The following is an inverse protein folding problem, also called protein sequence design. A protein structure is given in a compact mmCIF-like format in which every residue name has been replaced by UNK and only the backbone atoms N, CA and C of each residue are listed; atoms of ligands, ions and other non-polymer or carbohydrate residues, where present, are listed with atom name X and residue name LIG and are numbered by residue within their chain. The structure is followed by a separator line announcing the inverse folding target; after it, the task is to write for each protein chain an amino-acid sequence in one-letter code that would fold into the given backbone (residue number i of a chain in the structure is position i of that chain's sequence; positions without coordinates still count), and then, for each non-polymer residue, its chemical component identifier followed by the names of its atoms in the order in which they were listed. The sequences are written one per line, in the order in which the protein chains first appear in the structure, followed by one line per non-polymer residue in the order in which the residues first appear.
data_IF_204049572992
#
_entry.id   IF_204049572992
#
_cell.length_a   1.000
_cell.length_b   1.000
_cell.length_c   1.000
_cell.angle_alpha   90.00
_cell.angle_beta   90.00
_cell.angle_gamma   90.00
#
_symmetry.space_group_name_H-M   'P 1'
#
loop_
_entity.id
_entity.type
_entity.pdbx_description
1 polymer ?
#
# COMPACT_ATOMS: atom_id res chain seq x y z
N UNK A 1 -9.68 -2.12 7.30
CA UNK A 1 -9.70 -3.16 6.75
C UNK A 1 -8.80 -3.32 5.22
N UNK A 2 -9.37 -2.60 4.30
CA UNK A 2 -8.77 -2.48 2.89
C UNK A 2 -7.29 -2.29 3.04
N UNK A 3 -6.85 -1.10 3.86
CA UNK A 3 -5.47 -0.17 3.84
C UNK A 3 -4.84 -0.85 5.00
N UNK A 4 -5.24 -1.76 6.44
CA UNK A 4 -4.89 -2.91 6.97
C UNK A 4 -4.27 -3.86 6.40
N UNK A 5 -5.07 -4.37 5.34
CA UNK A 5 -4.45 -5.72 4.43
C UNK A 5 -3.12 -5.52 3.88
N UNK A 6 -3.18 -3.37 3.21
CA UNK A 6 -2.46 -3.15 2.54
C UNK A 6 -0.98 -2.98 3.56
N UNK A 7 -1.12 -2.35 4.44
CA UNK A 7 -0.06 -2.31 5.11
C UNK A 7 0.77 -3.50 6.04
N UNK A 8 0.02 -4.15 6.32
CA UNK A 8 0.29 -5.67 6.31
C UNK A 8 1.41 -6.64 5.59
N UNK A 9 0.64 -6.63 3.67
CA UNK A 9 1.24 -6.78 3.45
C UNK A 9 2.43 -6.36 2.46
N UNK A 10 2.48 -5.00 2.37
CA UNK A 10 3.80 -4.20 2.93
C UNK A 10 4.93 -4.46 3.46
N UNK A 11 5.09 -4.79 4.90
CA UNK A 11 5.51 -5.65 5.86
C UNK A 11 5.92 -6.82 5.71
N UNK A 12 5.02 -7.92 5.29
CA UNK A 12 4.87 -9.65 5.01
C UNK A 12 5.63 -9.60 3.78
N UNK A 13 5.93 -9.74 3.06
CA UNK A 13 5.62 -9.69 1.64
C UNK A 13 6.97 -8.57 0.46
N UNK A 14 7.42 -9.17 -0.34
CA UNK A 14 8.18 -8.40 -1.10
C UNK A 14 7.54 -7.56 -2.78
N UNK A 15 6.55 -8.27 -2.75
CA UNK A 15 5.59 -7.89 -3.51
C UNK A 15 5.58 -6.60 -4.03
N UNK A 16 5.15 -5.99 -5.45
CA UNK A 16 5.33 -4.92 -5.94
C UNK A 16 4.74 -3.96 -5.36
N UNK A 17 4.20 -2.72 -5.39
CA UNK A 17 3.10 -2.10 -4.94
C UNK A 17 2.30 -1.98 -5.32
N UNK A 18 2.38 -1.78 -6.78
CA UNK A 18 0.88 -2.10 -7.73
C UNK A 18 0.31 -3.70 -7.57
N UNK A 19 0.84 -4.66 -6.99
CA UNK A 19 0.33 -5.78 -6.97
C UNK A 19 -0.33 -5.56 -5.75
N UNK A 20 0.33 -4.87 -4.59
CA UNK A 20 -0.27 -5.06 -3.90
C UNK A 20 -1.78 -3.89 -3.48
N UNK A 21 -1.25 -3.02 -4.06
CA UNK A 21 -2.63 -1.85 -4.79
C UNK A 21 -3.62 -2.89 -5.09
N UNK A 22 -3.26 -3.66 -6.53
CA UNK A 22 -4.30 -4.47 -7.23
C UNK A 22 -5.15 -5.87 -6.37
N UNK A 23 -4.38 -6.25 -5.03
CA UNK A 23 -4.23 -7.52 -4.32
C UNK A 23 -6.22 -6.93 -3.43
N UNK A 24 -5.59 -5.69 -3.22
CA UNK A 24 -6.35 -4.67 -2.26
C UNK A 24 -7.82 -3.92 -2.68
N UNK A 25 -8.02 -4.12 -4.34
CA UNK A 25 -8.73 -3.70 -5.14
C UNK A 25 -8.76 -2.34 -5.88
N UNK A 26 -7.44 -1.54 -5.47
CA UNK A 26 -6.85 -0.29 -6.57
C UNK A 26 -7.07 -0.79 -7.45
N UNK A 27 -7.41 -0.28 -8.88
CA UNK A 27 -7.05 -0.08 -10.25
C UNK A 27 -5.98 0.66 -10.46
N UNK A 28 -5.72 1.74 -10.07
CA UNK A 28 -4.28 2.83 -10.20
C UNK A 28 -3.57 3.21 -9.04
N UNK A 29 -2.72 2.02 -8.84
CA UNK A 29 -1.66 2.36 -8.06
C UNK A 29 -1.50 3.65 -7.54
N UNK A 30 -1.55 4.86 -8.62
CA UNK A 30 -1.37 6.65 -8.41
C UNK A 30 -2.25 6.99 -7.12
N UNK A 31 -3.38 6.50 -7.09
CA UNK A 31 -4.75 6.73 -6.52
C UNK A 31 -4.33 5.65 -4.91
N UNK A 32 -4.13 4.37 -5.09
CA UNK A 32 -3.79 3.40 -3.88
C UNK A 32 -2.30 4.38 -2.86
N UNK A 33 -1.41 5.07 -3.61
CA UNK A 33 -0.59 5.61 -2.96
C UNK A 33 -0.82 6.91 -2.67
N UNK A 34 -2.18 7.34 -3.24
CA UNK A 34 -2.21 8.83 -2.40
C UNK A 34 -3.23 8.33 -0.94
N UNK A 35 -3.89 7.59 -1.16
CA UNK A 35 -5.42 7.04 0.14
C UNK A 35 -4.13 6.19 0.88
N UNK A 36 -3.02 5.80 0.48
CA UNK A 36 -2.85 5.09 1.78
C UNK A 36 -1.30 5.91 1.96
N UNK A 37 -0.50 7.46 1.67
CA UNK A 37 -0.33 8.22 2.71
C UNK A 37 -1.48 9.14 3.43
N UNK A 38 -2.59 9.30 2.64
CA UNK A 38 -3.82 10.63 3.67
C UNK A 38 -4.07 9.31 4.82
N UNK A 39 -3.90 8.44 4.48
CA UNK A 39 -4.38 7.28 6.11
C UNK A 39 -3.04 6.94 6.90
N UNK A 40 -2.10 6.67 6.53
CA UNK A 40 -0.63 6.42 6.95
C UNK A 40 0.19 7.62 7.29
N UNK A 41 0.24 9.01 6.64
CA UNK A 41 1.01 10.08 6.54
C UNK A 41 2.11 9.83 5.78
N UNK A 42 2.68 8.38 5.15
CA UNK A 42 4.08 7.76 4.49
C UNK A 42 3.78 7.43 3.58
N UNK A 43 4.32 7.67 2.44
CA UNK A 43 3.84 6.85 0.98
C UNK A 43 4.32 5.12 1.22
N UNK A 44 3.47 4.19 0.59
CA UNK A 44 3.75 2.18 0.90
C UNK A 44 4.97 2.68 0.89
N UNK A 45 5.76 2.43 -0.47
CA UNK A 45 7.28 2.37 0.08
C UNK A 45 7.87 3.03 1.02
N UNK A 46 8.16 4.18 1.53
CA UNK A 46 8.34 4.32 2.95
C UNK A 46 8.24 3.80 4.19
N UNK A 47 6.58 3.56 4.10
CA UNK A 47 6.15 2.44 5.11
C UNK A 47 7.00 0.93 4.99
N UNK A 48 7.36 0.83 3.81
CA UNK A 48 7.85 -0.63 3.88
C UNK A 48 9.32 -0.65 4.10
N UNK A 49 10.54 0.66 4.00
CA UNK A 49 11.24 0.98 4.20
C UNK A 49 11.79 1.41 5.77
N UNK A 50 10.48 1.14 6.72
CA UNK A 50 10.66 1.35 8.26
C UNK A 50 10.19 0.77 9.09
#
# INVERSE_FOLDING_TARGET
MKMEKAAHMLRSSQEKIYEIAAMVGYQKTSYFIKVFKERYGVTPHEFRDS
#
